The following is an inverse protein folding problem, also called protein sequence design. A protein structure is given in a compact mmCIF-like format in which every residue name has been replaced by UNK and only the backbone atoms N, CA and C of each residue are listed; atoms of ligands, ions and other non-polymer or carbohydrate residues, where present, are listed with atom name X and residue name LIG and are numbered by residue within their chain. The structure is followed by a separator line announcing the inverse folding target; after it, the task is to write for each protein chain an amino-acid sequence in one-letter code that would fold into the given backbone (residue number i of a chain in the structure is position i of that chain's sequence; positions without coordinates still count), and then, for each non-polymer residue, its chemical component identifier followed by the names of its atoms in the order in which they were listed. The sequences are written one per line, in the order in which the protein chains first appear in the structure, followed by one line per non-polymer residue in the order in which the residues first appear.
data_IF_118120443987
#
_entry.id   IF_118120443987
#
_cell.length_a   1.000
_cell.length_b   1.000
_cell.length_c   1.000
_cell.angle_alpha   90.00
_cell.angle_beta   90.00
_cell.angle_gamma   90.00
#
_symmetry.space_group_name_H-M   'P 1'
#
loop_
_entity.id
_entity.type
_entity.pdbx_description
1 polymer ?
#
# COMPACT_ATOMS: atom_id res chain seq x y z
N UNK A 1 15.56 -2.57 -3.77
CA UNK A 1 14.53 -0.84 -4.10
C UNK A 1 15.22 -0.19 -3.03
N UNK A 2 16.03 1.20 -3.37
CA UNK A 2 17.45 1.80 -3.08
C UNK A 2 16.96 2.78 -2.35
N UNK A 3 15.57 2.96 -1.81
CA UNK A 3 14.65 3.48 -0.23
C UNK A 3 13.18 2.52 0.24
N UNK A 4 13.89 1.11 0.64
CA UNK A 4 12.84 0.88 1.53
C UNK A 4 13.64 0.65 3.19
N UNK A 5 12.23 1.95 3.93
CA UNK A 5 12.92 1.88 5.15
C UNK A 5 12.08 1.19 6.06
N UNK A 6 10.96 0.95 5.39
CA UNK A 6 9.72 -0.48 6.18
C UNK A 6 8.68 0.79 6.41
N UNK A 7 7.56 0.11 7.63
CA UNK A 7 6.59 0.91 7.48
C UNK A 7 5.33 0.77 6.68
N UNK A 8 4.43 1.82 6.07
CA UNK A 8 3.41 1.66 4.95
C UNK A 8 3.27 2.17 4.00
N UNK A 9 3.96 1.65 2.90
CA UNK A 9 4.34 2.31 1.46
C UNK A 9 2.84 2.24 0.89
N UNK A 10 2.77 3.51 0.24
CA UNK A 10 1.57 3.69 -0.85
C UNK A 10 2.07 3.14 -2.66
N UNK A 11 1.84 1.97 -3.04
CA UNK A 11 2.44 1.50 -4.36
C UNK A 11 1.57 2.12 -5.47
N UNK A 12 1.52 2.94 -6.48
CA UNK A 12 1.10 3.48 -7.93
C UNK A 12 2.00 3.48 -8.43
N UNK A 13 2.11 3.60 -10.10
CA UNK A 13 0.61 2.91 -10.46
C UNK A 13 0.69 1.28 -10.70
N UNK A 14 2.24 0.81 -10.08
CA UNK A 14 2.33 -0.41 -10.51
C UNK A 14 2.99 -1.27 -9.33
N UNK A 15 2.37 -2.38 -8.71
CA UNK A 15 3.01 -2.73 -7.86
C UNK A 15 4.31 -3.99 -8.09
N UNK A 16 4.29 -4.37 -9.81
CA UNK A 16 5.51 -4.98 -9.89
C UNK A 16 6.72 -4.40 -10.10
N UNK A 17 8.02 -5.49 -10.64
CA UNK A 17 9.23 -4.82 -10.80
C UNK A 17 9.38 -3.80 -11.88
N UNK A 18 8.60 -3.05 -12.22
CA UNK A 18 8.78 -1.81 -13.45
C UNK A 18 8.88 -2.78 -15.08
N UNK A 19 8.96 -1.45 -15.65
CA UNK A 19 8.92 -1.86 -17.02
C UNK A 19 8.40 -0.52 -18.27
N UNK A 20 8.66 -1.02 -19.83
CA UNK A 20 7.69 -0.25 -19.91
C UNK A 20 5.82 0.03 -20.31
N UNK A 21 5.75 0.90 -19.94
CA UNK A 21 3.93 1.11 -20.16
C UNK A 21 3.49 2.37 -20.92
N UNK A 22 3.09 2.34 -21.69
CA UNK A 22 2.61 3.45 -22.90
C UNK A 22 3.99 4.50 -23.30
N UNK A 23 5.04 3.96 -23.41
CA UNK A 23 6.37 4.84 -22.92
C UNK A 23 6.59 5.26 -22.33
N UNK A 24 6.28 5.46 -21.10
CA UNK A 24 6.73 5.38 -20.12
C UNK A 24 7.74 4.53 -19.25
N UNK A 25 8.64 4.11 -19.18
CA UNK A 25 9.69 3.08 -18.04
C UNK A 25 8.99 3.86 -16.79
N UNK A 26 8.75 2.63 -16.18
CA UNK A 26 8.28 2.46 -14.64
C UNK A 26 9.29 1.86 -13.78
N UNK A 27 9.45 2.32 -12.57
CA UNK A 27 10.13 1.64 -11.59
C UNK A 27 9.72 0.16 -10.94
N UNK A 28 10.37 -0.64 -10.44
CA UNK A 28 9.45 -1.36 -8.74
C UNK A 28 8.59 -0.32 -8.11
N UNK A 29 7.54 -1.15 -7.88
CA UNK A 29 6.45 -0.36 -7.12
C UNK A 29 6.21 1.15 -7.75
N UNK A 30 6.18 1.55 -8.65
CA UNK A 30 5.87 2.87 -8.88
C UNK A 30 6.80 3.63 -9.10
N UNK A 31 5.83 5.08 -8.36
CA UNK A 31 6.59 6.15 -8.27
C UNK A 31 6.10 6.87 -7.32
N UNK A 32 4.64 6.63 -6.40
CA UNK A 32 4.54 7.06 -5.16
C UNK A 32 4.97 7.10 -4.09
N UNK A 33 5.67 5.85 -3.81
CA UNK A 33 6.26 5.59 -3.05
C UNK A 33 7.75 6.41 -2.59
N UNK A 34 8.16 6.60 -3.29
CA UNK A 34 9.61 7.59 -3.93
C UNK A 34 9.30 9.16 -4.16
N UNK A 35 8.33 9.79 -3.77
CA UNK A 35 7.99 11.40 -4.36
C UNK A 35 7.51 11.80 -2.54
N UNK A 36 7.92 13.17 -2.27
CA UNK A 36 7.54 13.62 -1.26
C UNK A 36 5.92 14.65 -1.32
N UNK A 37 5.06 14.07 -0.40
CA UNK A 37 3.53 14.18 -0.21
C UNK A 37 3.47 15.51 0.70
N UNK A 38 2.72 16.44 0.25
CA UNK A 38 1.97 17.41 0.64
C UNK A 38 1.14 16.92 1.72
N UNK A 39 1.04 17.58 2.69
CA UNK A 39 0.04 17.44 3.70
C UNK A 39 -0.80 18.88 4.25
N UNK A 40 -1.83 18.71 4.75
CA UNK A 40 -2.61 19.35 5.94
C UNK A 40 -2.94 18.33 6.90
N UNK A 41 -3.12 19.58 8.47
CA UNK A 41 -3.99 18.54 9.47
C UNK A 41 -5.35 19.14 8.89
N UNK A 42 -6.20 18.21 9.24
CA UNK A 42 -7.49 18.77 9.41
C UNK A 42 -8.14 18.97 10.99
N UNK A 43 -7.59 17.96 11.81
CA UNK A 43 -7.78 18.07 12.63
C UNK A 43 -7.01 17.74 14.47
N UNK A 44 -6.74 17.79 15.16
CA UNK A 44 -5.68 17.66 16.37
C UNK A 44 -6.59 18.40 17.83
N UNK A 45 -6.89 17.36 18.18
CA UNK A 45 -7.70 17.86 19.38
C UNK A 45 -7.37 16.42 20.78
N UNK A 46 -7.87 16.59 21.89
CA UNK A 46 -7.97 15.35 22.97
C UNK A 46 -9.02 14.39 22.33
N UNK A 47 -9.75 14.35 21.31
CA UNK A 47 -10.79 13.34 20.54
C UNK A 47 -10.20 12.72 19.64
N UNK A 48 -9.14 13.30 18.57
CA UNK A 48 -8.98 12.83 17.62
C UNK A 48 -7.57 13.65 16.64
N UNK A 49 -7.18 12.96 15.63
CA UNK A 49 -6.01 13.73 15.00
C UNK A 49 -5.98 13.05 13.38
N UNK A 50 -6.64 13.85 12.57
CA UNK A 50 -6.73 13.74 10.81
C UNK A 50 -5.86 14.50 10.06
N UNK A 51 -4.85 13.88 9.56
CA UNK A 51 -3.80 14.54 8.44
C UNK A 51 -4.51 13.83 7.04
N UNK A 52 -4.63 15.24 6.46
CA UNK A 52 -4.85 14.78 5.20
C UNK A 52 -3.12 14.77 4.33
N UNK A 53 -2.98 14.04 3.40
CA UNK A 53 -1.46 14.02 2.55
C UNK A 53 -2.14 13.85 0.96
N UNK A 54 -1.17 14.59 -0.02
CA UNK A 54 -1.52 15.18 -1.26
C UNK A 54 -0.57 15.04 -1.93
N UNK A 55 -0.53 14.08 -3.06
CA UNK A 55 0.72 14.29 -4.15
C UNK A 55 0.30 14.34 -5.84
N UNK A 56 0.97 14.63 -6.40
CA UNK A 56 0.92 14.92 -7.79
C UNK A 56 2.03 13.74 -8.28
N UNK A 57 1.86 12.82 -9.15
CA UNK A 57 2.55 12.01 -9.65
C UNK A 57 3.41 13.13 -11.07
N UNK A 58 4.83 12.12 -11.11
CA UNK A 58 6.00 13.09 -12.22
C UNK A 58 5.72 12.29 -13.29
N UNK A 59 5.62 11.03 -13.57
CA UNK A 59 5.47 10.20 -15.03
C UNK A 59 3.94 9.91 -15.40
N UNK A 60 3.55 9.54 -14.59
CA UNK A 60 1.92 9.09 -15.24
C UNK A 60 1.07 10.60 -14.33
N UNK A 61 -0.27 10.96 -14.75
CA UNK A 61 -1.21 12.14 -14.38
C UNK A 61 -1.74 11.73 -13.44
N UNK A 62 -1.33 11.48 -12.13
CA UNK A 62 -1.82 10.84 -10.88
C UNK A 62 -2.21 12.45 -9.97
N UNK A 63 -3.22 11.99 -9.63
CA UNK A 63 -3.41 12.82 -8.08
C UNK A 63 -4.46 12.58 -7.49
N UNK A 64 -3.29 11.74 -6.30
CA UNK A 64 -3.58 11.06 -4.74
C UNK A 64 -3.94 12.14 -3.76
N UNK A 65 -5.13 12.00 -3.19
CA UNK A 65 -5.12 12.10 -1.50
C UNK A 65 -5.87 11.40 -0.59
N UNK A 66 -4.90 11.25 0.90
CA UNK A 66 -5.36 10.55 1.78
C UNK A 66 -5.37 11.35 2.62
N UNK A 67 -6.06 10.41 3.32
CA UNK A 67 -7.11 11.24 4.91
C UNK A 67 -6.60 9.96 5.92
N UNK A 68 -5.71 10.26 6.78
CA UNK A 68 -5.35 9.06 8.19
C UNK A 68 -5.79 9.57 9.35
N UNK A 69 -7.05 9.32 10.06
CA UNK A 69 -7.06 9.79 11.50
C UNK A 69 -6.88 8.62 12.42
N UNK A 70 -7.20 8.87 13.20
CA UNK A 70 -6.72 8.25 15.24
C UNK A 70 -8.03 8.72 15.88
N UNK A 71 -8.58 8.23 16.75
CA UNK A 71 -9.50 8.52 17.49
C UNK A 71 -9.44 8.11 19.01
N UNK A 72 -9.40 8.73 19.99
CA UNK A 72 -9.21 8.52 21.22
C UNK A 72 -9.65 7.31 21.74
N UNK A 73 -9.29 6.63 22.27
CA UNK A 73 -10.07 5.70 22.85
C UNK A 73 -10.02 4.15 21.58
N UNK A 74 -10.01 4.66 20.33
CA UNK A 74 -10.25 3.30 18.87
C UNK A 74 -8.93 3.01 18.53
N UNK A 75 -8.54 1.61 18.82
CA UNK A 75 -7.08 1.04 18.61
C UNK A 75 -7.31 1.05 16.88
N UNK A 76 -8.20 1.82 15.75
CA UNK A 76 -8.01 1.46 14.59
C UNK A 76 -7.31 2.78 13.54
N UNK A 77 -6.94 2.67 12.81
CA UNK A 77 -6.04 3.85 12.04
C UNK A 77 -7.38 3.47 10.87
N UNK A 78 -8.09 5.06 10.33
CA UNK A 78 -9.26 4.91 9.66
C UNK A 78 -8.56 5.55 8.62
N UNK A 79 -8.60 5.37 7.16
CA UNK A 79 -8.34 5.87 6.31
C UNK A 79 -9.08 5.77 4.86
N UNK A 80 -8.99 7.27 4.16
CA UNK A 80 -10.10 7.39 3.32
C UNK A 80 -9.04 8.05 1.99
N UNK A 81 -9.69 7.32 1.08
CA UNK A 81 -8.65 8.03 -0.02
C UNK A 81 -8.91 7.95 -1.54
N UNK A 82 -8.89 9.17 -2.21
CA UNK A 82 -9.00 9.62 -3.96
C UNK A 82 -7.85 9.46 -4.51
N UNK A 83 -8.04 8.65 -6.01
CA UNK A 83 -6.99 8.34 -7.39
C UNK A 83 -7.91 9.58 -8.21
N UNK A 84 -7.47 10.50 -9.07
CA UNK A 84 -7.62 10.98 -9.98
C UNK A 84 -6.87 11.07 -10.92
N UNK A 85 -7.04 10.09 -12.44
CA UNK A 85 -6.19 10.18 -13.48
C UNK A 85 -6.49 11.97 -13.75
N UNK A 86 -5.47 12.69 -13.96
CA UNK A 86 -5.63 14.19 -14.38
C UNK A 86 -5.25 14.27 -15.97
N UNK A 87 -4.78 13.38 -16.39
CA UNK A 87 -4.63 13.07 -17.72
C UNK A 87 -5.80 12.89 -18.34
N UNK A 88 -5.81 13.25 -20.40
CA UNK A 88 -6.60 13.13 -21.06
C UNK A 88 -6.43 11.78 -22.03
N UNK A 89 -6.11 10.18 -21.29
CA UNK A 89 -6.33 9.59 -21.79
C UNK A 89 -6.24 7.99 -20.45
N UNK A 90 -7.33 7.19 -20.73
CA UNK A 90 -7.14 5.75 -19.74
C UNK A 90 -5.90 4.91 -19.39
N UNK A 91 -5.66 5.20 -18.22
CA UNK A 91 -4.23 4.26 -17.45
C UNK A 91 -4.96 3.78 -16.76
N UNK A 92 -4.64 1.70 -16.83
CA UNK A 92 -4.38 1.55 -16.34
C UNK A 92 -3.14 1.10 -15.04
N UNK A 93 -3.43 0.28 -13.70
CA UNK A 93 -2.91 0.98 -12.56
C UNK A 93 -3.21 -0.51 -11.42
N UNK A 94 -2.31 -0.57 -10.88
CA UNK A 94 -2.30 -0.94 -9.46
C UNK A 94 -2.40 -0.32 -8.77
N UNK A 95 -2.91 -0.15 -7.58
CA UNK A 95 -3.32 0.42 -6.07
C UNK A 95 -2.92 -0.55 -4.94
N UNK A 96 -1.92 -0.34 -4.69
CA UNK A 96 -1.36 -1.35 -2.97
C UNK A 96 -0.96 -1.16 -2.31
N UNK A 97 -1.49 -1.38 -0.95
CA UNK A 97 -1.28 -0.88 0.54
C UNK A 97 -0.13 -1.86 0.55
N UNK A 98 1.44 -1.46 0.97
CA UNK A 98 2.20 -1.94 1.07
C UNK A 98 2.96 -2.20 2.58
N UNK A 99 1.98 -1.89 3.81
CA UNK A 99 2.40 -2.47 4.97
C UNK A 99 2.99 -3.74 5.53
N UNK A 100 4.55 -3.34 6.43
CA UNK A 100 5.38 -4.42 6.83
C UNK A 100 4.78 -3.93 8.37
N UNK A 101 4.84 -5.42 9.07
CA UNK A 101 4.61 -5.98 10.22
C UNK A 101 6.26 -6.29 10.91
N UNK A 102 6.61 -6.22 11.82
CA UNK A 102 8.05 -6.24 12.15
C UNK A 102 8.83 -6.13 13.88
N UNK A 103 9.91 -6.46 14.00
CA UNK A 103 10.45 -6.13 15.51
C UNK A 103 9.11 -7.01 16.90
N UNK A 104 9.29 -6.43 17.36
CA UNK A 104 8.22 -6.79 18.68
C UNK A 104 6.97 -7.34 18.20
N UNK A 105 6.12 -7.12 17.01
CA UNK A 105 5.10 -7.98 17.09
C UNK A 105 5.05 -9.38 16.68
N UNK A 106 6.14 -9.98 15.40
CA UNK A 106 6.48 -10.62 15.05
C UNK A 106 7.40 -11.93 15.40
N UNK A 107 6.69 -12.99 16.13
CA UNK A 107 7.05 -14.09 16.65
C UNK A 107 6.39 -15.29 16.15
N UNK A 108 7.08 -16.52 16.28
CA UNK A 108 6.84 -17.82 16.19
C UNK A 108 5.15 -18.30 16.34
N UNK A 109 4.64 -17.76 17.11
CA UNK A 109 3.26 -17.72 18.02
C UNK A 109 2.15 -16.81 16.90
N UNK A 110 2.72 -16.30 16.30
CA UNK A 110 1.57 -14.88 15.54
C UNK A 110 1.30 -16.01 14.39
N UNK A 111 -0.54 -16.01 14.02
CA UNK A 111 -1.23 -16.17 13.07
C UNK A 111 -1.80 -15.26 12.43
N UNK A 112 -1.64 -15.26 11.17
CA UNK A 112 -2.51 -14.48 10.57
C UNK A 112 -4.06 -14.89 9.75
N UNK A 113 -4.82 -14.73 10.72
CA UNK A 113 -6.03 -15.60 10.27
C UNK A 113 -6.75 -14.45 9.55
N UNK A 114 -7.39 -15.18 8.51
CA UNK A 114 -7.94 -14.59 7.21
C UNK A 114 -9.52 -15.50 7.02
N UNK A 115 -10.38 -14.75 6.75
CA UNK A 115 -11.59 -14.95 6.69
C UNK A 115 -11.98 -16.23 5.79
N UNK A 116 -12.59 -17.22 5.52
CA UNK A 116 -12.33 -18.23 4.73
C UNK A 116 -13.03 -17.65 3.40
N UNK A 117 -11.99 -17.48 2.68
CA UNK A 117 -11.95 -16.72 0.93
C UNK A 117 -10.89 -18.16 0.89
N UNK A 118 -10.56 -18.14 -0.65
CA UNK A 118 -9.63 -18.29 -1.53
C UNK A 118 -8.52 -17.54 -1.57
N UNK A 119 -7.29 -17.90 -0.60
CA UNK A 119 -6.16 -16.91 -0.38
C UNK A 119 -5.20 -17.57 -1.99
N UNK A 120 -5.28 -16.91 -2.50
CA UNK A 120 -3.70 -16.61 -3.20
C UNK A 120 -2.99 -15.93 -2.72
N UNK A 121 -1.60 -16.53 -2.68
CA UNK A 121 -0.31 -15.80 -2.08
C UNK A 121 0.92 -16.13 -2.63
N UNK A 122 2.08 -16.08 -2.46
CA UNK A 122 3.74 -15.78 -3.05
C UNK A 122 4.26 -16.30 -2.02
N UNK A 123 4.82 -17.34 -1.28
CA UNK A 123 6.05 -17.31 -0.14
C UNK A 123 7.11 -17.45 -0.42
N UNK A 124 7.61 -17.67 -1.86
CA UNK A 124 8.62 -17.62 -2.44
C UNK A 124 8.95 -17.25 -3.77
N UNK A 125 10.85 -16.54 -4.27
CA UNK A 125 10.86 -16.02 -5.38
C UNK A 125 10.76 -16.76 -6.50
N UNK A 126 10.77 -18.39 -6.59
CA UNK A 126 10.56 -19.02 -7.84
C UNK A 126 9.08 -18.87 -8.25
N UNK A 127 7.98 -18.39 -7.25
CA UNK A 127 6.51 -18.75 -7.66
C UNK A 127 6.01 -17.69 -8.59
N UNK A 128 7.28 -17.02 -9.29
CA UNK A 128 6.15 -16.10 -10.41
C UNK A 128 5.47 -16.47 -11.38
N UNK A 129 4.34 -15.71 -11.33
CA UNK A 129 3.14 -16.21 -12.04
C UNK A 129 2.59 -17.69 -11.53
N UNK A 130 2.75 -18.32 -10.29
CA UNK A 130 2.05 -19.13 -9.71
C UNK A 130 1.48 -18.77 -8.38
N UNK A 131 0.75 -19.44 -8.00
CA UNK A 131 -0.01 -18.87 -6.64
C UNK A 131 0.02 -20.02 -6.18
N UNK A 132 0.02 -20.17 -4.69
CA UNK A 132 -0.52 -21.25 -3.71
C UNK A 132 -1.51 -21.14 -3.35
N UNK A 133 -2.52 -21.77 -3.07
CA UNK A 133 -3.77 -21.75 -2.41
C UNK A 133 -4.08 -22.69 -1.34
N UNK A 134 -4.72 -21.57 -0.41
CA UNK A 134 -4.93 -22.50 1.14
C UNK A 134 -6.12 -22.95 0.96
N UNK A 135 -6.35 -23.94 1.72
CA UNK A 135 -7.55 -24.55 1.74
C UNK A 135 -7.74 -25.02 3.55
N UNK A 136 -7.85 -23.93 3.92
CA UNK A 136 -7.85 -24.30 5.71
C UNK A 136 -7.70 -22.64 6.48
N UNK A 137 -8.23 -22.81 7.88
CA UNK A 137 -8.62 -21.57 8.62
C UNK A 137 -6.65 -21.14 9.20
N UNK A 138 -6.03 -22.13 9.06
CA UNK A 138 -4.99 -21.70 10.34
C UNK A 138 -3.39 -21.96 9.44
N UNK A 139 -3.10 -20.94 8.98
CA UNK A 139 -1.48 -20.44 8.66
C UNK A 139 -0.63 -20.45 9.35
N UNK A 140 0.45 -21.01 9.85
CA UNK A 140 1.90 -21.06 10.62
C UNK A 140 2.73 -20.28 9.38
N UNK A 141 2.82 -18.81 10.67
CA UNK A 141 3.59 -17.60 9.43
C UNK A 141 5.12 -18.01 9.73
N UNK A 142 5.71 -18.37 8.64
CA UNK A 142 7.07 -18.41 8.40
C UNK A 142 7.98 -17.53 9.45
#
# INVERSE_FOLDING_TARGET
MDYYEGGWQEIIPNFGKGGLYKGIEEGTHGEVCLIPWEYRILEDNPSGVSIKFMVRTYRTPFYLEKVLTLKTGDPKLYISEKLKNEGYTDINLNWTHHPTFGGAFLDDSIVINVPENRIKYVLKPENVGKYDEITGNNIKWP
#
